data_IF_530775055338
#
_entry.id   IF_530775055338
#
_cell.length_a   1.000
_cell.length_b   1.000
_cell.length_c   1.000
_cell.angle_alpha   90.00
_cell.angle_beta   90.00
_cell.angle_gamma   90.00
#
_symmetry.space_group_name_H-M   'P 1'
#
loop_
_entity.id
_entity.type
_entity.pdbx_description
1 polymer ?
#
# COMPACT_ATOMS: atom_id res chain seq x y z
N UNK A 1 -3.89 12.66 24.82
CA UNK A 1 -3.36 11.80 23.46
C UNK A 1 -1.87 11.88 23.42
N UNK A 2 -1.46 10.90 23.84
CA UNK A 2 0.15 10.14 23.27
C UNK A 2 0.62 10.58 22.16
N UNK A 3 1.95 10.73 22.31
CA UNK A 3 2.90 11.09 21.20
C UNK A 3 2.06 9.33 20.23
N UNK A 4 2.35 7.87 20.90
CA UNK A 4 2.04 6.77 20.23
C UNK A 4 0.27 6.84 20.09
N UNK A 5 -0.59 7.62 20.38
CA UNK A 5 -1.85 7.50 19.98
C UNK A 5 -2.07 8.25 18.93
N UNK A 6 -1.40 9.35 18.74
CA UNK A 6 -1.62 10.49 17.46
C UNK A 6 -1.00 10.02 16.46
N UNK A 7 -0.12 8.74 17.15
CA UNK A 7 0.70 8.24 15.02
C UNK A 7 -0.22 7.37 14.85
N UNK A 8 -0.77 6.59 15.66
CA UNK A 8 -1.95 5.15 15.68
C UNK A 8 -2.68 6.08 14.42
N UNK A 9 -3.53 7.15 15.05
CA UNK A 9 -5.00 7.87 14.61
C UNK A 9 -4.17 8.72 13.40
N UNK A 10 -3.18 9.08 13.15
CA UNK A 10 -2.53 8.93 11.48
C UNK A 10 -2.55 8.16 10.46
N UNK A 11 -1.74 7.26 11.02
CA UNK A 11 -1.83 6.07 10.33
C UNK A 11 -3.16 5.08 9.82
N UNK A 12 -4.36 5.04 10.55
CA UNK A 12 -5.27 4.90 10.16
C UNK A 12 -5.85 6.07 8.98
N UNK A 13 -6.06 7.13 9.77
CA UNK A 13 -6.58 8.16 8.74
C UNK A 13 -5.55 8.11 6.99
N UNK A 14 -4.48 7.48 7.39
CA UNK A 14 -3.68 7.18 5.84
C UNK A 14 -4.47 6.00 5.02
N UNK A 15 -4.88 5.33 5.74
CA UNK A 15 -5.47 3.99 5.18
C UNK A 15 -6.63 4.21 4.56
N UNK A 16 -7.67 5.03 5.14
CA UNK A 16 -8.88 5.21 5.08
C UNK A 16 -8.88 6.29 3.67
N UNK A 17 -8.56 7.55 4.16
CA UNK A 17 -8.14 8.56 3.23
C UNK A 17 -7.55 8.53 1.98
N UNK A 18 -6.33 7.88 2.05
CA UNK A 18 -5.73 7.63 0.72
C UNK A 18 -5.97 6.83 0.11
N UNK A 19 -5.96 5.24 0.06
CA UNK A 19 -6.00 3.94 0.15
C UNK A 19 -8.19 4.48 -0.12
N UNK A 20 -8.83 4.29 0.82
CA UNK A 20 -9.71 3.83 0.77
C UNK A 20 -10.91 4.87 -0.34
N UNK A 21 -10.40 5.81 0.22
CA UNK A 21 -11.27 7.10 -0.79
C UNK A 21 -10.33 7.54 -1.89
N UNK A 22 -9.21 7.28 -2.24
CA UNK A 22 -7.90 8.09 -2.99
C UNK A 22 -8.32 9.71 -2.97
N UNK A 23 -7.82 10.17 -1.74
CA UNK A 23 -7.71 11.38 -1.58
C UNK A 23 -6.10 11.88 -1.69
N UNK A 24 -5.83 11.88 -2.51
CA UNK A 24 -3.97 12.46 -3.15
C UNK A 24 -3.84 13.68 -2.20
N UNK A 25 -4.80 14.84 -2.00
CA UNK A 25 -4.03 15.74 -1.08
C UNK A 25 -3.75 14.95 0.19
N UNK A 26 -3.86 14.10 1.16
CA UNK A 26 -3.45 13.66 2.00
C UNK A 26 -2.71 13.21 2.04
N UNK A 27 -1.68 12.65 1.03
CA UNK A 27 -0.15 12.45 0.65
C UNK A 27 0.49 13.58 0.93
N UNK A 28 0.20 14.59 0.37
CA UNK A 28 0.98 15.76 0.91
C UNK A 28 0.80 16.11 2.56
N UNK A 29 -0.11 16.37 2.90
CA UNK A 29 -0.52 16.55 4.03
C UNK A 29 0.65 15.37 5.28
N UNK A 30 0.38 14.60 5.17
CA UNK A 30 1.00 13.62 6.01
C UNK A 30 1.96 13.34 5.46
N UNK A 31 2.70 13.07 4.66
CA UNK A 31 3.52 12.19 3.99
C UNK A 31 5.05 13.67 4.44
N UNK A 32 6.23 13.12 4.89
CA UNK A 32 7.12 14.29 4.98
C UNK A 32 7.87 14.53 3.40
N UNK A 33 8.39 15.60 3.17
CA UNK A 33 9.08 15.70 2.15
C UNK A 33 10.09 15.03 1.39
N UNK A 34 11.02 14.87 2.93
CA UNK A 34 12.30 13.88 2.83
C UNK A 34 11.81 12.43 3.33
N UNK A 35 11.10 11.94 2.62
CA UNK A 35 10.51 10.84 3.27
C UNK A 35 11.53 9.43 2.49
N UNK A 36 11.25 8.39 2.62
CA UNK A 36 11.34 7.31 2.56
C UNK A 36 10.86 5.77 2.59
N UNK A 37 10.17 5.36 1.45
CA UNK A 37 10.08 3.75 1.42
C UNK A 37 10.87 2.92 0.90
N UNK A 38 11.24 2.84 1.97
CA UNK A 38 12.37 1.11 1.89
C UNK A 38 12.25 0.59 1.24
N UNK A 39 11.23 0.18 0.83
CA UNK A 39 10.99 -0.97 -0.26
C UNK A 39 11.42 -0.44 -1.96
N UNK A 40 11.52 0.61 -2.07
CA UNK A 40 12.04 1.43 -3.05
C UNK A 40 13.21 1.63 -3.51
N UNK A 41 13.68 1.94 -4.82
CA UNK A 41 15.44 2.62 -4.75
C UNK A 41 15.76 3.91 -3.84
N UNK A 42 17.11 4.41 -3.46
CA UNK A 42 17.24 5.11 -2.87
C UNK A 42 16.61 6.42 -3.58
N UNK A 43 16.43 7.29 -3.30
CA UNK A 43 16.51 8.42 -3.97
C UNK A 43 14.96 8.59 -4.27
N UNK A 44 13.69 7.78 -4.59
CA UNK A 44 12.68 7.85 -4.83
C UNK A 44 12.27 9.03 -3.95
N UNK A 45 10.93 9.75 -4.67
CA UNK A 45 10.48 10.60 -4.63
C UNK A 45 8.97 10.03 -3.67
N UNK A 46 9.08 10.13 -2.20
CA UNK A 46 8.43 8.88 -1.40
C UNK A 46 6.36 9.92 -1.65
N UNK A 47 6.77 10.89 -1.67
CA UNK A 47 5.20 11.41 -1.79
C UNK A 47 4.85 11.11 -3.20
N UNK A 48 5.36 11.39 -4.31
CA UNK A 48 5.10 11.16 -5.50
C UNK A 48 4.99 9.58 -5.79
N UNK A 49 5.65 8.94 -5.58
CA UNK A 49 5.56 6.98 -5.44
C UNK A 49 4.36 6.89 -4.68
N UNK A 50 4.26 7.51 -3.76
CA UNK A 50 2.88 6.70 -3.12
C UNK A 50 1.39 7.34 -3.61
N UNK A 51 1.94 8.65 -4.27
CA UNK A 51 0.70 9.34 -5.05
C UNK A 51 0.44 8.26 -6.27
N UNK A 52 1.02 7.76 -7.17
CA UNK A 52 1.01 6.75 -8.08
C UNK A 52 0.96 5.44 -7.93
N UNK A 53 1.39 4.83 -6.72
CA UNK A 53 0.49 3.76 -6.26
C UNK A 53 -0.72 3.55 -5.93
N UNK A 54 -1.40 4.84 -5.04
CA UNK A 54 -2.78 5.32 -4.77
C UNK A 54 -3.41 5.10 -6.11
N UNK A 55 -2.68 5.73 -7.16
CA UNK A 55 -4.14 5.81 -8.24
C UNK A 55 -3.93 4.22 -9.52
N UNK A 56 -2.93 3.79 -9.31
CA UNK A 56 -2.47 2.51 -9.89
C UNK A 56 -3.03 1.35 -9.18
N UNK A 57 -3.24 1.52 -7.92
CA UNK A 57 -4.45 0.27 -7.19
C UNK A 57 -5.89 0.25 -7.34
N UNK A 58 -5.80 2.05 -7.27
CA UNK A 58 -7.60 2.16 -7.68
C UNK A 58 -7.87 2.28 -8.68
N UNK A 59 -7.09 2.19 -9.76
CA UNK A 59 -7.23 1.87 -11.44
C UNK A 59 -7.83 0.18 -11.81
N UNK A 60 -6.89 -0.38 -10.77
CA UNK A 60 -6.92 -1.88 -10.97
C UNK A 60 -7.74 -2.66 -10.40
N UNK A 61 -8.04 -2.04 -9.17
CA UNK A 61 -9.32 -2.57 -8.02
C UNK A 61 -10.52 -1.48 -7.32
N UNK A 62 -10.92 -0.67 -8.47
CA UNK A 62 -12.20 0.65 -8.27
C UNK A 62 -12.54 0.23 -6.98
N UNK A 63 -13.12 -0.86 -6.27
CA UNK A 63 -13.71 -0.64 -4.99
C UNK A 63 -12.50 -1.11 -3.97
N UNK A 64 -11.12 -0.99 -4.15
CA UNK A 64 -10.31 -1.09 -3.34
C UNK A 64 -10.83 -0.75 -1.87
N UNK A 65 -10.02 -1.51 -0.92
CA UNK A 65 -10.36 -1.40 0.57
C UNK A 65 -9.39 -1.95 1.16
N UNK A 66 -8.78 -1.26 2.21
CA UNK A 66 -7.51 -1.82 3.11
C UNK A 66 -8.70 -2.16 4.41
N UNK A 67 -8.60 -2.91 5.24
CA UNK A 67 -8.70 -3.06 6.62
C UNK A 67 -7.89 -3.72 7.44
N UNK A 68 -7.54 -2.64 8.47
CA UNK A 68 -6.82 -2.86 9.58
C UNK A 68 -7.22 -3.38 10.75
N UNK A 69 -6.26 -4.96 10.81
CA UNK A 69 -6.58 -5.84 12.30
C UNK A 69 -6.02 -5.25 13.21
N UNK A 70 -4.58 -4.67 13.48
CA UNK A 70 -3.78 -4.64 14.48
C UNK A 70 -3.22 -3.04 13.85
N UNK A 71 -3.08 -2.21 14.82
CA UNK A 71 -2.26 -1.29 14.85
C UNK A 71 -1.46 -1.02 16.29
N UNK A 72 -0.24 -1.16 16.31
CA UNK A 72 0.39 -0.95 17.53
C UNK A 72 1.96 0.08 17.64
N UNK A 73 1.81 0.96 18.49
CA UNK A 73 2.90 1.74 18.40
C UNK A 73 4.05 1.52 19.56
N UNK A 74 5.04 2.35 19.33
CA UNK A 74 6.17 2.17 20.16
C UNK A 74 7.07 3.61 19.80
N UNK A 75 6.82 4.82 20.42
CA UNK A 75 7.63 5.89 20.27
C UNK A 75 7.16 6.34 19.26
N UNK A 76 8.02 6.62 18.04
CA UNK A 76 7.78 7.30 17.10
C UNK A 76 7.73 6.22 15.81
N UNK A 77 7.24 4.97 16.24
CA UNK A 77 6.94 3.77 15.46
C UNK A 77 5.28 3.27 15.27
N UNK A 78 4.72 3.12 14.47
CA UNK A 78 4.23 2.54 14.44
C UNK A 78 3.45 0.97 13.32
N UNK A 79 3.17 0.09 13.61
CA UNK A 79 2.51 -1.16 13.10
C UNK A 79 1.33 -1.48 12.95
N UNK A 80 1.17 -1.78 11.95
CA UNK A 80 -0.08 -2.24 11.03
C UNK A 80 -0.30 -3.37 10.68
N UNK A 81 -1.00 -4.25 10.57
CA UNK A 81 -1.87 -5.30 10.04
C UNK A 81 -2.88 -5.34 9.34
N UNK A 82 -3.08 -6.01 8.13
CA UNK A 82 -4.07 -5.33 7.16
C UNK A 82 -4.14 -6.57 6.37
N UNK A 83 -5.84 -6.01 5.26
CA UNK A 83 -6.17 -7.37 4.53
C UNK A 83 -6.60 -5.54 2.93
N UNK A 84 -5.96 -6.45 1.90
CA UNK A 84 -6.57 -5.56 0.69
C UNK A 84 -6.92 -6.40 0.32
N UNK A 85 -8.41 -5.67 -0.16
CA UNK A 85 -9.84 -6.72 -0.49
C UNK A 85 -9.56 -5.31 -2.05
N UNK A 86 -10.24 -6.39 -3.26
CA UNK A 86 -11.20 -5.69 -4.31
C UNK A 86 -11.14 -6.47 -5.57
N UNK A 87 -11.65 -6.06 -6.68
CA UNK A 87 -11.82 -6.82 -7.85
C UNK A 87 -10.88 -5.98 -8.83
N UNK A 88 -10.48 -7.21 -9.53
CA UNK A 88 -9.62 -6.70 -10.50
C UNK A 88 -10.55 -6.01 -11.78
N UNK A 89 -10.87 -5.25 -12.17
CA UNK A 89 -11.52 -4.58 -13.34
C UNK A 89 -10.78 -3.90 -14.19
N UNK A 90 -9.59 -3.39 -13.92
CA UNK A 90 -8.72 -2.44 -14.17
C UNK A 90 -7.25 -2.78 -14.80
N UNK A 91 -6.31 -2.27 -15.29
CA UNK A 91 -5.24 -3.22 -15.70
C UNK A 91 -4.19 -2.85 -14.20
N UNK A 92 -3.41 -3.72 -13.91
CA UNK A 92 -2.83 -3.96 -12.69
C UNK A 92 -1.15 -4.09 -13.21
N UNK A 93 -0.77 -2.61 -13.01
CA UNK A 93 0.68 -2.20 -13.64
C UNK A 93 1.54 -1.96 -12.45
N UNK A 94 1.78 -2.94 -11.54
CA UNK A 94 2.31 -2.47 -10.14
C UNK A 94 3.10 -3.60 -10.18
N UNK A 95 4.84 -3.22 -9.91
CA UNK A 95 5.86 -4.32 -9.41
C UNK A 95 6.35 -4.96 -10.83
N UNK A 96 7.40 -5.72 -10.31
CA UNK A 96 7.91 -6.84 -11.50
C UNK A 96 7.44 -7.60 -11.89
N UNK A 97 6.45 -7.62 -12.36
CA UNK A 97 5.47 -9.07 -12.64
C UNK A 97 4.76 -8.40 -13.82
N UNK A 98 5.11 -7.45 -14.49
CA UNK A 98 4.12 -6.80 -15.59
C UNK A 98 3.26 -6.56 -15.23
N UNK A 99 2.69 -5.86 -16.49
CA UNK A 99 1.17 -4.94 -16.46
C UNK A 99 0.08 -6.98 -16.49
N UNK A 100 -0.63 -6.86 -15.86
CA UNK A 100 -1.82 -7.91 -15.59
C UNK A 100 -2.98 -7.10 -16.21
N UNK A 101 -4.01 -7.84 -17.05
CA UNK A 101 -5.06 -7.55 -17.89
C UNK A 101 -6.28 -7.80 -16.98
N UNK A 102 -7.08 -7.15 -16.95
CA UNK A 102 -8.47 -7.15 -15.78
C UNK A 102 -8.91 -9.06 -16.09
N UNK A 103 -8.68 -9.21 -14.56
CA UNK A 103 -9.97 -10.82 -14.65
C UNK A 103 -11.13 -10.48 -14.11
N UNK A 104 -11.47 -9.55 -13.32
CA UNK A 104 -12.66 -9.87 -12.90
C UNK A 104 -12.43 -10.50 -11.36
N UNK A 105 -11.01 -11.00 -11.20
CA UNK A 105 -11.53 -11.65 -9.48
C UNK A 105 -11.63 -10.85 -8.41
N UNK A 106 -12.05 -11.32 -7.69
CA UNK A 106 -11.93 -10.83 -6.20
C UNK A 106 -10.60 -11.21 -5.47
N UNK A 107 -9.72 -10.24 -4.94
CA UNK A 107 -8.38 -10.28 -4.15
C UNK A 107 -8.50 -9.98 -2.58
N UNK A 108 -7.86 -10.45 -1.85
CA UNK A 108 -7.96 -10.40 -0.74
C UNK A 108 -6.55 -11.09 -0.07
N UNK A 109 -6.19 -9.95 0.14
CA UNK A 109 -4.37 -10.09 0.02
C UNK A 109 -3.83 -9.22 1.64
N UNK A 110 -2.87 -10.13 2.33
CA UNK A 110 -2.09 -9.46 3.66
C UNK A 110 -1.07 -8.74 3.30
N UNK A 111 -1.09 -7.36 4.50
CA UNK A 111 0.16 -6.65 4.01
C UNK A 111 0.47 -6.20 5.58
N UNK A 112 1.56 -6.14 5.98
CA UNK A 112 1.98 -5.49 6.62
C UNK A 112 2.81 -4.07 6.56
N UNK A 113 2.96 -3.02 7.77
CA UNK A 113 3.63 -2.40 7.12
C UNK A 113 4.11 -1.77 8.98
N UNK A 114 5.52 -0.83 8.59
CA UNK A 114 6.32 -0.67 9.65
C UNK A 114 5.98 1.37 8.86
N UNK A 115 5.30 2.50 9.99
CA UNK A 115 5.25 3.70 9.78
C UNK A 115 6.82 4.25 10.68
N UNK A 116 7.49 5.52 10.22
CA UNK A 116 7.76 6.39 11.04
C UNK A 116 7.05 7.61 10.95
N UNK A 117 6.60 8.28 12.21
CA UNK A 117 5.93 9.43 12.56
C UNK A 117 7.00 10.61 13.15
N UNK A 118 7.12 11.22 12.88
CA UNK A 118 7.95 12.24 13.22
C UNK A 118 6.98 13.73 12.97
N UNK A 119 6.74 14.53 14.24
CA UNK A 119 6.07 15.78 14.29
C UNK A 119 4.85 15.63 12.91
N UNK A 120 4.00 14.25 13.20
CA UNK A 120 2.78 14.59 12.73
C UNK A 120 2.97 14.17 11.02
N UNK A 121 4.18 13.81 10.35
CA UNK A 121 4.64 13.49 8.92
C UNK A 121 4.76 11.87 9.11
N UNK A 122 4.84 11.55 8.38
CA UNK A 122 5.41 9.73 7.66
C UNK A 122 6.74 10.26 7.35
N UNK A 123 7.71 9.71 8.19
CA UNK A 123 8.99 9.73 7.25
C UNK A 123 9.69 8.83 6.90
N UNK A 124 9.11 6.98 7.09
CA UNK A 124 9.99 6.27 6.79
C UNK A 124 8.51 5.20 6.45
N UNK A 125 8.37 4.54 5.67
CA UNK A 125 7.80 3.20 5.65
C UNK A 125 8.60 1.52 5.07
N UNK A 126 8.00 0.76 5.72
CA UNK A 126 8.80 -0.27 5.64
C UNK A 126 7.36 -1.13 5.22
N UNK A 127 7.18 -2.53 4.09
CA UNK A 127 6.08 -2.68 3.92
C UNK A 127 6.09 -3.98 3.41
N UNK A 128 4.77 -5.08 2.98
CA UNK A 128 5.27 -6.16 2.61
C UNK A 128 3.89 -6.41 2.64
N UNK A 129 3.97 -7.16 1.30
CA UNK A 129 2.85 -7.47 0.75
C UNK A 129 3.01 -9.00 0.18
N UNK A 130 1.56 -9.62 0.66
CA UNK A 130 1.79 -11.66 -0.12
C UNK A 130 1.67 -11.35 -1.50
N UNK A 131 2.62 -11.29 -1.95
CA UNK A 131 2.45 -11.38 -3.40
C UNK A 131 1.75 -12.54 -4.02
N UNK A 132 2.35 -13.60 -3.76
CA UNK A 132 2.43 -15.12 -4.00
C UNK A 132 0.70 -15.19 -3.91
N UNK A 133 -0.05 -14.85 -3.08
CA UNK A 133 -1.27 -14.96 -2.98
C UNK A 133 -2.00 -14.28 -3.60
N UNK A 134 -1.75 -12.94 -4.18
CA UNK A 134 -1.93 -12.02 -4.47
C UNK A 134 -1.93 -12.62 -6.13
N UNK A 135 -0.71 -13.31 -6.70
CA UNK A 135 -0.64 -13.81 -8.46
C UNK A 135 -1.37 -14.62 -8.44
N UNK A 136 -1.64 -16.05 -7.29
CA UNK A 136 -2.45 -16.99 -7.24
C UNK A 136 -4.01 -16.52 -7.43
N UNK A 137 -4.22 -15.49 -7.09
CA UNK A 137 -5.86 -15.32 -6.70
C UNK A 137 -6.09 -14.20 -7.87
N UNK A 138 -5.27 -13.85 -8.84
CA UNK A 138 -5.12 -13.22 -10.24
C UNK A 138 -5.21 -14.51 -11.21
N UNK A 139 -5.24 -15.64 -10.61
CA UNK A 139 -4.59 -16.30 -11.83
C UNK A 139 -3.58 -16.61 -12.68
N UNK A 140 -2.39 -15.40 -12.39
CA UNK A 140 -1.38 -15.38 -12.98
C UNK A 140 -0.20 -15.55 -12.86
N UNK A 141 -0.20 -16.77 -11.82
CA UNK A 141 0.44 -17.54 -10.79
C UNK A 141 1.72 -17.86 -12.40
N UNK A 142 2.93 -16.80 -11.65
CA UNK A 142 4.19 -17.12 -11.95
C UNK A 142 4.18 -17.69 -13.33
N UNK A 143 4.07 -16.88 -14.42
CA UNK A 143 4.08 -17.51 -15.74
C UNK A 143 5.53 -17.77 -15.82
N UNK A 144 5.68 -18.71 -16.40
CA UNK A 144 7.14 -18.93 -16.73
C UNK A 144 7.40 -19.10 -18.16
N UNK A 145 7.20 -17.57 -18.46
CA UNK A 145 7.52 -17.25 -19.81
C UNK A 145 8.73 -17.80 -20.35
N UNK A 146 8.52 -18.43 -21.34
CA UNK A 146 9.71 -19.27 -22.04
C UNK A 146 10.15 -20.78 -21.72
N UNK A 147 9.03 -21.05 -20.20
CA UNK A 147 9.18 -22.38 -19.94
C UNK A 147 7.91 -23.16 -20.58
N UNK A 148 8.03 -24.10 -21.30
CA UNK A 148 7.30 -24.90 -21.92
C UNK A 148 6.39 -26.05 -20.60
N UNK A 149 5.49 -26.21 -21.06
CA UNK A 149 4.44 -26.28 -19.63
C UNK A 149 5.05 -28.04 -19.94
#
# INVERSE_FOLDING_TARGET
MTTEERNKALTLRGFEEMFNRGDLSVVDELVAGRGEDHQEAPGTDFAAHLKDVVKKMRAAFPDLRFEVHHVLAEGDMVAARSTMTGTHEGLFEIGPFGDIAPTGRRVEVRHMHFFRWVDGKNTDLWHIMDTAALMRQLGASRQRTGVPA
#
